data_IF_957786165802
#
_entry.id   IF_957786165802
#
_cell.length_a   1.000
_cell.length_b   1.000
_cell.length_c   1.000
_cell.angle_alpha   90.00
_cell.angle_beta   90.00
_cell.angle_gamma   90.00
#
_symmetry.space_group_name_H-M   'P 1'
#
loop_
_entity.id
_entity.type
_entity.pdbx_description
1 polymer ?
#
# COMPACT_ATOMS: atom_id res chain seq x y z
N UNK A 1 -6.75 -26.78 -5.52
CA UNK A 1 -5.88 -25.66 -5.82
C UNK A 1 -4.73 -25.11 -5.25
N UNK A 2 -3.13 -24.94 -5.89
CA UNK A 2 -1.73 -24.52 -5.66
C UNK A 2 -2.06 -22.79 -4.88
N UNK A 3 -2.03 -22.71 -3.05
CA UNK A 3 -1.88 -21.71 -2.33
C UNK A 3 -0.68 -20.66 -3.14
N UNK A 4 -0.79 -19.26 -3.21
CA UNK A 4 0.23 -18.88 -3.69
C UNK A 4 1.28 -18.07 -2.32
N UNK A 5 2.31 -18.26 -2.66
CA UNK A 5 3.47 -18.47 -2.15
C UNK A 5 3.36 -17.13 -0.50
N UNK A 6 3.13 -15.81 -1.33
CA UNK A 6 3.26 -15.04 -0.47
C UNK A 6 1.98 -14.77 0.64
N UNK A 7 0.89 -15.71 -0.05
CA UNK A 7 -0.16 -16.07 0.82
C UNK A 7 0.41 -16.87 2.52
N UNK A 8 0.98 -17.91 1.99
CA UNK A 8 1.72 -19.12 2.95
C UNK A 8 2.44 -18.32 3.94
N UNK A 9 3.50 -17.17 3.60
CA UNK A 9 4.24 -16.44 3.88
C UNK A 9 3.45 -15.66 4.70
N UNK A 10 2.41 -14.72 4.29
CA UNK A 10 1.78 -13.74 5.33
C UNK A 10 1.16 -14.27 6.83
N UNK A 11 0.78 -15.82 6.41
CA UNK A 11 -0.18 -16.80 7.62
C UNK A 11 0.89 -17.15 8.09
N UNK A 12 2.35 -17.48 7.85
CA UNK A 12 2.55 -17.83 8.72
C UNK A 12 3.52 -16.76 9.40
N UNK A 13 3.71 -15.50 9.09
CA UNK A 13 4.38 -14.27 9.90
C UNK A 13 3.20 -13.75 10.65
N UNK A 14 2.21 -13.43 10.59
CA UNK A 14 1.51 -12.79 10.84
C UNK A 14 1.26 -11.34 10.71
N UNK A 15 1.13 -10.81 11.90
CA UNK A 15 1.48 -8.95 11.79
C UNK A 15 3.25 -8.71 12.24
N UNK A 16 3.89 -9.59 12.82
CA UNK A 16 5.32 -9.51 13.36
C UNK A 16 5.88 -8.85 12.45
N UNK A 17 5.92 -8.91 10.85
CA UNK A 17 6.92 -8.29 10.30
C UNK A 17 5.61 -7.98 8.79
N UNK A 18 5.95 -7.17 8.15
CA UNK A 18 5.07 -6.65 7.09
C UNK A 18 5.49 -7.28 5.84
N UNK A 19 4.50 -7.83 5.04
CA UNK A 19 4.55 -8.99 3.85
C UNK A 19 4.88 -7.69 2.58
N UNK A 20 5.65 -7.77 1.30
CA UNK A 20 5.66 -6.91 0.15
C UNK A 20 5.44 -7.50 -0.95
N UNK A 21 3.84 -7.90 -1.01
CA UNK A 21 4.07 -8.92 -2.69
C UNK A 21 4.25 -7.88 -3.75
N UNK A 22 5.39 -8.64 -4.64
CA UNK A 22 5.82 -8.39 -5.68
C UNK A 22 5.36 -9.25 -6.94
N UNK A 23 5.24 -8.62 -7.60
CA UNK A 23 4.68 -9.30 -9.10
C UNK A 23 4.18 -8.63 -10.04
N UNK A 24 4.09 -9.02 -11.17
CA UNK A 24 3.19 -8.42 -12.97
C UNK A 24 1.93 -7.59 -12.41
N UNK A 25 1.83 -6.76 -11.58
CA UNK A 25 0.46 -6.19 -11.41
C UNK A 25 0.25 -4.90 -12.11
N UNK A 26 -0.53 -4.94 -13.46
CA UNK A 26 -0.04 -4.25 -14.10
C UNK A 26 -1.46 -3.32 -14.44
N UNK A 27 -2.49 -3.74 -13.68
CA UNK A 27 -4.06 -3.10 -13.61
C UNK A 27 -4.46 -2.67 -12.46
N UNK A 28 -5.05 -1.85 -12.19
CA UNK A 28 -5.90 -1.69 -10.60
C UNK A 28 -6.22 -2.93 -10.18
N UNK A 29 -7.25 -3.46 -11.16
CA UNK A 29 -7.98 -5.03 -10.45
C UNK A 29 -7.01 -6.01 -10.00
N UNK A 30 -5.65 -6.31 -10.63
CA UNK A 30 -4.92 -7.49 -10.43
C UNK A 30 -4.12 -6.86 -9.33
N UNK A 31 -4.18 -5.26 -8.46
CA UNK A 31 -3.78 -4.49 -7.08
C UNK A 31 -4.82 -5.10 -6.15
N UNK A 32 -6.37 -5.23 -7.08
CA UNK A 32 -7.56 -5.23 -5.23
C UNK A 32 -7.10 -6.84 -5.51
N UNK A 33 -7.56 -7.70 -6.29
CA UNK A 33 -7.50 -8.99 -6.43
C UNK A 33 -5.88 -9.19 -5.21
N UNK A 34 -5.07 -8.75 -5.30
CA UNK A 34 -3.86 -9.19 -4.18
C UNK A 34 -4.42 -8.80 -3.08
N UNK A 35 -4.81 -7.46 -3.42
CA UNK A 35 -5.10 -7.08 -1.69
C UNK A 35 -6.10 -7.98 -0.89
N UNK A 36 -6.94 -8.85 -1.17
CA UNK A 36 -7.87 -9.45 -1.09
C UNK A 36 -7.40 -10.48 -0.71
N UNK A 37 -6.25 -10.92 -1.31
CA UNK A 37 -5.58 -12.25 -0.34
C UNK A 37 -5.01 -12.31 0.68
N UNK A 38 -5.14 -11.07 1.54
CA UNK A 38 -4.51 -10.90 2.88
C UNK A 38 -3.21 -10.64 3.08
N UNK A 39 -2.37 -10.33 1.88
CA UNK A 39 -1.06 -9.28 1.83
C UNK A 39 -1.36 -8.02 2.38
N UNK A 40 -0.46 -7.26 2.92
CA UNK A 40 -1.28 -6.34 3.64
C UNK A 40 -0.52 -5.03 2.61
N UNK A 41 0.55 -5.23 2.06
CA UNK A 41 1.21 -4.60 1.12
C UNK A 41 1.67 -5.15 -0.73
N UNK A 42 1.54 -4.04 -1.56
CA UNK A 42 2.08 -4.41 -3.05
C UNK A 42 2.76 -3.55 -3.20
N UNK A 43 4.00 -3.66 -4.13
CA UNK A 43 5.16 -3.10 -5.13
C UNK A 43 4.65 -2.91 -6.21
N UNK A 44 4.42 -2.08 -7.02
CA UNK A 44 4.35 -0.89 -8.76
C UNK A 44 5.20 -0.62 -9.67
N UNK A 45 6.16 -1.22 -9.27
CA UNK A 45 7.25 -0.99 -10.12
C UNK A 45 7.39 -0.95 -11.39
N UNK A 46 6.61 -1.97 -12.27
CA UNK A 46 7.05 -1.83 -13.33
C UNK A 46 5.80 -1.26 -13.92
N UNK A 47 4.47 -1.43 -13.19
CA UNK A 47 3.63 -0.62 -13.98
C UNK A 47 3.59 0.91 -13.88
N UNK A 48 4.59 1.41 -12.61
CA UNK A 48 4.52 3.18 -12.42
C UNK A 48 5.55 3.35 -13.63
N UNK A 49 6.44 2.54 -14.16
CA UNK A 49 7.64 2.96 -14.94
C UNK A 49 7.07 2.77 -16.47
N UNK A 50 5.86 2.13 -17.00
CA UNK A 50 5.19 1.92 -18.09
C UNK A 50 3.86 3.14 -18.04
N UNK A 51 3.56 3.23 -17.27
CA UNK A 51 2.50 4.52 -16.99
C UNK A 51 2.81 5.17 -15.44
N UNK A 52 3.26 6.29 -15.66
CA UNK A 52 3.60 7.20 -14.16
C UNK A 52 2.03 7.56 -14.01
N UNK A 53 1.34 8.06 -14.53
CA UNK A 53 -0.35 8.66 -14.15
C UNK A 53 -1.45 7.15 -13.69
N UNK A 54 -1.39 6.26 -14.30
CA UNK A 54 -1.86 5.14 -14.22
C UNK A 54 -2.40 4.41 -12.36
N UNK A 55 -2.08 5.03 -11.17
CA UNK A 55 -2.89 4.20 -10.44
C UNK A 55 -4.02 5.97 -10.16
N UNK A 56 -3.59 6.97 -10.84
CA UNK A 56 -4.40 8.39 -10.83
C UNK A 56 -5.23 8.59 -11.89
N UNK A 57 -5.62 8.19 -12.96
CA UNK A 57 -6.00 8.04 -14.40
C UNK A 57 -7.08 9.00 -14.01
N UNK A 58 -7.34 9.82 -14.68
CA UNK A 58 -8.30 10.88 -14.79
C UNK A 58 -9.79 10.83 -14.17
N UNK A 59 -10.34 9.65 -14.19
CA UNK A 59 -11.46 9.06 -13.61
C UNK A 59 -11.66 8.83 -12.41
N UNK A 60 -10.41 9.04 -11.44
CA UNK A 60 -10.26 8.10 -10.20
C UNK A 60 -9.55 8.70 -9.30
N UNK A 61 -9.06 9.99 -9.57
CA UNK A 61 -8.28 10.66 -8.55
C UNK A 61 -8.90 11.33 -7.75
N UNK A 62 -10.42 11.36 -7.49
CA UNK A 62 -10.82 12.30 -6.47
C UNK A 62 -12.14 11.10 -6.08
N UNK A 63 -12.42 9.93 -6.36
CA UNK A 63 -13.69 9.36 -5.87
C UNK A 63 -13.51 7.69 -5.10
N UNK A 64 -12.25 7.17 -5.34
CA UNK A 64 -11.89 5.93 -5.38
C UNK A 64 -11.55 5.13 -4.04
N UNK A 65 -10.49 5.41 -3.68
CA UNK A 65 -9.44 5.04 -2.60
C UNK A 65 -10.00 5.52 -0.91
N UNK A 66 -11.43 5.29 -1.14
CA UNK A 66 -12.04 4.98 0.68
C UNK A 66 -12.18 3.63 1.09
N UNK A 67 -11.24 3.01 0.97
CA UNK A 67 -10.72 1.75 1.86
C UNK A 67 -9.57 1.74 2.35
N UNK A 68 -9.63 1.54 3.69
CA UNK A 68 -9.00 1.75 4.74
C UNK A 68 -7.37 1.31 4.91
N UNK A 69 -6.88 0.88 3.79
CA UNK A 69 -5.47 0.61 3.61
C UNK A 69 -4.89 1.66 3.18
N UNK A 70 -5.56 2.88 2.48
CA UNK A 70 -4.54 3.72 2.09
C UNK A 70 -3.95 5.05 3.25
N UNK A 71 -4.90 4.83 4.34
CA UNK A 71 -5.03 6.04 5.48
C UNK A 71 -3.66 6.10 6.59
N UNK A 72 -3.16 4.77 6.50
CA UNK A 72 -2.05 4.50 6.74
C UNK A 72 -0.47 5.15 6.49
N UNK A 73 -0.44 5.31 5.44
CA UNK A 73 0.62 6.20 4.50
C UNK A 73 0.41 8.01 5.01
N UNK A 74 -1.25 8.49 5.15
CA UNK A 74 -1.23 10.02 5.18
C UNK A 74 -0.68 10.15 6.94
N UNK A 75 -0.81 9.00 7.86
CA UNK A 75 -0.71 9.45 9.45
C UNK A 75 0.79 9.74 10.06
N UNK A 76 1.76 8.81 9.04
CA UNK A 76 3.36 8.61 9.51
C UNK A 76 4.07 10.16 8.92
N UNK A 77 3.31 11.04 8.03
CA UNK A 77 4.58 11.90 7.56
C UNK A 77 3.86 13.47 7.91
N UNK A 78 2.97 13.70 9.29
CA UNK A 78 2.46 15.06 9.51
C UNK A 78 2.54 15.52 11.10
N UNK A 79 3.29 15.05 11.77
CA UNK A 79 3.11 15.39 13.23
C UNK A 79 4.13 15.06 14.06
N UNK A 80 5.43 15.55 12.78
CA UNK A 80 6.81 16.04 14.06
C UNK A 80 7.14 17.34 14.42
N UNK A 81 6.16 18.48 14.14
CA UNK A 81 6.30 20.12 13.70
C UNK A 81 5.56 20.57 14.95
N UNK A 82 5.16 19.77 16.25
CA UNK A 82 4.39 20.37 17.13
C UNK A 82 4.99 19.75 18.57
N UNK A 83 6.07 19.62 18.91
CA UNK A 83 7.13 19.50 20.29
C UNK A 83 8.40 20.41 20.51
N UNK A 84 8.67 21.22 19.66
CA UNK A 84 9.88 22.05 20.68
C UNK A 84 9.24 23.79 20.67
N UNK A 85 8.57 23.72 21.37
CA UNK A 85 8.01 24.74 22.11
C UNK A 85 8.15 24.88 23.65
N UNK A 86 9.33 25.39 24.21
CA UNK A 86 9.24 25.69 25.45
C UNK A 86 10.54 25.15 25.91
N UNK A 87 11.60 25.31 26.48
CA UNK A 87 12.54 25.97 27.22
C UNK A 87 13.35 27.23 27.19
N UNK A 88 12.98 28.00 27.95
CA UNK A 88 13.10 29.24 28.50
C UNK A 88 14.62 29.74 28.95
N UNK A 89 15.31 31.07 28.38
CA UNK A 89 16.14 31.66 29.34
C UNK A 89 15.45 33.01 28.67
#
# INVERSE_FOLDING_TARGET
>A
MTKSRIVMIQERVGNRIPVVGVGGLLTPEDVVKALETGVPLVALGHALMMNPDWPFGPKRARKGIKNRHFSLLSKGIGDSRQSMGGYSE
#
